data_IF_366598437643
#
_entry.id   IF_366598437643
#
_cell.length_a   1.000
_cell.length_b   1.000
_cell.length_c   1.000
_cell.angle_alpha   90.00
_cell.angle_beta   90.00
_cell.angle_gamma   90.00
#
_symmetry.space_group_name_H-M   'P 1'
#
loop_
_entity.id
_entity.type
_entity.pdbx_description
1 polymer ?
#
# COMPACT_ATOMS: atom_id res chain seq x y z
N UNK A 1 -2.00 -19.22 3.82
CA UNK A 1 -2.59 -19.09 2.97
C UNK A 1 -1.62 -18.91 1.27
N UNK A 2 -1.68 -17.15 1.78
CA UNK A 2 -0.59 -16.60 1.34
C UNK A 2 0.85 -16.97 0.59
N UNK A 3 1.73 -17.58 1.41
CA UNK A 3 2.89 -17.90 2.00
C UNK A 3 2.92 -19.28 1.16
N UNK A 4 2.21 -20.15 1.13
CA UNK A 4 1.74 -21.53 0.61
C UNK A 4 1.19 -21.21 -0.79
N UNK A 5 0.74 -20.10 -0.95
CA UNK A 5 0.16 -20.09 -2.73
C UNK A 5 1.69 -19.21 -3.35
N UNK A 6 2.64 -18.51 -3.05
CA UNK A 6 3.91 -17.58 -3.02
C UNK A 6 4.71 -19.17 -3.39
N UNK A 7 4.45 -20.27 -2.81
CA UNK A 7 5.14 -21.17 -2.44
C UNK A 7 5.09 -22.01 -3.26
N UNK A 8 3.67 -22.16 -3.87
CA UNK A 8 3.09 -23.25 -5.38
C UNK A 8 3.77 -22.90 -6.20
N UNK A 9 3.92 -21.43 -6.60
CA UNK A 9 4.52 -20.49 -7.80
C UNK A 9 6.08 -20.56 -7.75
N UNK A 10 7.23 -21.58 -6.76
CA UNK A 10 8.40 -21.40 -6.62
C UNK A 10 9.06 -19.85 -6.30
N UNK A 11 8.10 -18.86 -5.67
CA UNK A 11 8.48 -18.03 -5.47
C UNK A 11 8.84 -18.00 -3.54
N UNK A 12 9.16 -16.82 -2.78
CA UNK A 12 9.19 -17.11 -1.36
C UNK A 12 8.67 -15.48 -0.96
N UNK A 13 7.40 -15.62 -0.13
CA UNK A 13 7.18 -14.40 0.58
C UNK A 13 8.05 -14.05 1.49
N UNK A 14 8.13 -12.32 1.25
CA UNK A 14 9.46 -11.71 2.16
C UNK A 14 8.25 -10.80 2.86
N UNK A 15 8.77 -10.47 4.47
CA UNK A 15 8.26 -9.54 5.11
C UNK A 15 6.49 -9.46 5.03
N UNK A 16 5.64 -10.48 4.89
CA UNK A 16 4.16 -10.14 4.98
C UNK A 16 3.69 -9.30 5.75
N UNK A 17 3.29 -8.29 5.33
CA UNK A 17 2.73 -7.46 6.75
C UNK A 17 0.79 -7.28 6.43
N UNK A 18 -0.04 -7.60 7.27
CA UNK A 18 -1.20 -7.14 7.44
C UNK A 18 -2.08 -6.14 8.37
N UNK A 19 -2.37 -5.20 8.04
CA UNK A 19 -2.28 -4.19 9.27
C UNK A 19 -4.02 -3.68 9.24
N UNK A 20 -4.65 -3.94 10.08
CA UNK A 20 -6.16 -3.46 10.60
C UNK A 20 -6.52 -1.98 11.33
N UNK A 21 -7.86 -1.50 10.59
CA UNK A 21 -8.39 -0.86 10.66
C UNK A 21 -7.56 0.81 10.84
N UNK A 22 -7.68 1.70 11.93
CA UNK A 22 -6.31 2.96 12.27
C UNK A 22 -5.38 2.76 12.29
N UNK A 23 -4.92 1.50 12.60
CA UNK A 23 -3.76 0.62 12.71
C UNK A 23 -2.78 0.71 11.65
N UNK A 24 -3.92 0.76 10.07
CA UNK A 24 -3.51 0.55 8.93
C UNK A 24 -2.43 1.97 8.13
N UNK A 25 -2.17 2.85 8.69
CA UNK A 25 -1.77 4.08 8.32
C UNK A 25 -0.85 4.20 8.55
N UNK A 26 0.23 3.54 9.56
CA UNK A 26 1.65 3.83 10.06
C UNK A 26 2.63 3.02 9.72
N UNK A 27 2.43 2.92 7.89
CA UNK A 27 4.32 2.17 7.59
C UNK A 27 4.32 0.40 8.72
N UNK A 28 5.89 0.20 8.15
CA UNK A 28 6.46 -1.06 8.54
C UNK A 28 6.44 -0.79 10.01
N UNK A 29 5.30 -1.65 10.85
CA UNK A 29 5.16 -1.61 11.90
C UNK A 29 3.86 -2.86 12.17
N UNK A 30 4.75 -3.67 13.44
CA UNK A 30 3.83 -4.89 13.86
C UNK A 30 2.60 -4.96 14.33
N UNK A 31 1.35 -5.35 13.73
CA UNK A 31 0.40 -4.84 14.39
C UNK A 31 -0.11 -6.06 15.50
N UNK A 32 -0.84 -5.30 16.82
CA UNK A 32 -0.89 -6.16 17.54
C UNK A 32 -1.76 -7.23 17.75
N UNK A 33 -1.88 -8.05 17.84
CA UNK A 33 -2.54 -10.01 18.39
C UNK A 33 -3.70 -9.38 18.38
N UNK A 34 -4.32 -8.28 19.64
CA UNK A 34 -5.66 -8.16 19.77
C UNK A 34 -6.80 -7.21 18.66
N UNK A 35 -5.95 -6.93 17.82
CA UNK A 35 -6.86 -6.02 16.82
C UNK A 35 -7.21 -6.69 15.84
N UNK A 36 -8.68 -7.17 15.99
CA UNK A 36 -9.77 -8.10 15.14
C UNK A 36 -10.24 -6.98 13.97
N UNK A 37 -10.79 -7.61 12.68
CA UNK A 37 -11.23 -7.05 11.63
C UNK A 37 -12.50 -6.80 12.16
N UNK A 38 -13.36 -5.52 11.60
CA UNK A 38 -14.10 -5.10 11.72
C UNK A 38 -14.99 -4.36 10.26
N UNK A 39 -16.17 -4.50 9.91
CA UNK A 39 -16.60 -4.15 8.87
C UNK A 39 -16.55 -2.50 9.12
N UNK A 40 -15.90 -1.81 7.92
CA UNK A 40 -15.67 -0.58 8.18
C UNK A 40 -13.82 -0.27 7.98
N UNK A 41 -13.71 -1.40 8.37
CA UNK A 41 -12.02 -1.28 8.76
C UNK A 41 -11.03 -0.94 7.17
N UNK A 42 -9.78 -0.43 7.50
CA UNK A 42 -8.83 -0.71 6.25
C UNK A 42 -7.83 -1.71 6.29
N UNK A 43 -7.75 -2.22 5.43
CA UNK A 43 -6.74 -3.60 5.92
C UNK A 43 -5.85 -2.96 4.64
N UNK A 44 -4.37 -2.37 5.13
CA UNK A 44 -3.07 -2.46 4.45
C UNK A 44 -2.55 -3.42 4.37
N UNK A 45 -2.44 -4.05 3.21
CA UNK A 45 -1.97 -5.56 3.10
C UNK A 45 -0.02 -4.89 2.37
N UNK A 46 0.71 -5.08 2.87
CA UNK A 46 2.45 -5.05 2.19
C UNK A 46 3.14 -6.09 1.84
N UNK A 47 3.81 -6.86 1.14
CA UNK A 47 4.38 -7.95 1.22
C UNK A 47 5.20 -8.09 -0.02
N UNK A 48 6.53 -8.16 -0.38
CA UNK A 48 7.62 -8.60 -0.98
C UNK A 48 7.27 -9.70 -1.73
N UNK A 49 8.03 -10.15 -2.42
CA UNK A 49 7.91 -11.54 -3.06
C UNK A 49 9.43 -11.79 -3.78
N UNK A 50 10.53 -12.87 -3.49
CA UNK A 50 11.54 -13.05 -4.07
C UNK A 50 11.21 -14.68 -5.34
N UNK A 51 11.55 -14.37 -6.28
CA UNK A 51 11.35 -15.02 -7.39
C UNK A 51 13.07 -15.42 -8.06
N UNK A 52 13.36 -16.33 -8.41
CA UNK A 52 14.57 -16.41 -9.07
C UNK A 52 15.56 -15.61 -8.56
N UNK A 53 15.87 -15.40 -7.62
CA UNK A 53 17.09 -14.13 -7.24
C UNK A 53 16.73 -12.53 -7.47
N UNK A 54 15.45 -12.44 -7.86
CA UNK A 54 14.86 -10.88 -8.22
C UNK A 54 13.48 -10.85 -7.13
N UNK A 55 13.07 -9.03 -6.66
CA UNK A 55 12.31 -8.77 -5.91
C UNK A 55 11.50 -8.01 -6.70
N UNK A 56 10.18 -8.36 -6.44
CA UNK A 56 9.14 -7.85 -6.19
C UNK A 56 8.12 -7.07 -4.83
N UNK A 57 7.73 -5.61 -4.99
CA UNK A 57 7.39 -5.17 -3.36
C UNK A 57 5.64 -4.52 -4.50
N UNK A 58 4.95 -5.10 -3.36
CA UNK A 58 3.32 -4.55 -3.27
C UNK A 58 2.59 -4.48 -2.11
N UNK A 59 2.64 -2.80 -2.44
CA UNK A 59 1.45 -2.31 -1.31
C UNK A 59 -0.04 -2.43 -1.52
N UNK A 60 -1.09 -2.41 -0.75
CA UNK A 60 -2.48 -2.34 -1.25
C UNK A 60 -3.42 -2.00 0.12
N UNK A 61 -4.10 -1.00 -0.17
CA UNK A 61 -5.26 -0.67 0.91
C UNK A 61 -6.27 -1.16 0.35
N UNK A 62 -7.52 -1.70 1.20
CA UNK A 62 -8.68 -2.27 0.94
C UNK A 62 -9.74 -1.88 2.39
N UNK A 63 -11.38 -1.53 2.16
CA UNK A 63 -12.20 -1.85 2.83
C UNK A 63 -12.31 -2.65 3.08
N UNK A 64 -13.05 -2.90 4.02
CA UNK A 64 -13.74 -4.59 5.05
C UNK A 64 -15.04 -4.28 4.73
N UNK A 65 -16.14 -4.42 3.89
CA UNK A 65 -17.42 -4.68 3.72
C UNK A 65 -18.17 -3.04 3.09
N UNK A 66 -17.65 -1.90 4.20
CA UNK A 66 -17.89 -0.79 3.38
C UNK A 66 -16.89 0.48 3.67
N UNK A 67 -16.35 1.38 2.85
CA UNK A 67 -15.77 2.44 3.92
C UNK A 67 -16.23 3.87 4.15
N UNK A 68 -15.71 3.90 5.41
CA UNK A 68 -16.36 4.60 6.27
C UNK A 68 -15.92 6.40 5.51
N UNK A 69 -16.54 7.18 5.81
CA UNK A 69 -16.05 8.88 4.91
C UNK A 69 -14.97 9.42 5.76
N UNK A 70 -14.37 9.05 6.58
CA UNK A 70 -13.18 9.34 6.88
C UNK A 70 -12.20 9.13 6.13
N UNK A 71 -11.95 7.96 5.71
CA UNK A 71 -11.34 7.02 4.97
C UNK A 71 -10.82 7.84 3.07
N UNK A 72 -11.88 8.94 3.07
CA UNK A 72 -11.99 9.40 1.77
C UNK A 72 -10.55 9.95 1.64
N UNK A 73 -9.57 10.46 2.32
CA UNK A 73 -8.13 11.17 2.23
C UNK A 73 -7.17 10.13 1.72
N UNK A 74 -7.78 8.90 1.76
CA UNK A 74 -6.99 7.84 1.14
C UNK A 74 -6.88 8.10 -0.83
N UNK A 75 -8.04 8.53 -1.04
CA UNK A 75 -7.72 9.23 -2.36
C UNK A 75 -6.55 10.10 -3.05
N UNK A 76 -6.44 11.26 -1.69
CA UNK A 76 -4.85 11.59 -2.06
C UNK A 76 -4.12 11.10 -2.43
N UNK A 77 -3.67 9.79 -1.47
CA UNK A 77 -2.52 8.91 -1.61
C UNK A 77 -2.81 8.27 -3.07
N UNK A 78 -4.15 7.94 -3.69
CA UNK A 78 -4.15 7.25 -4.94
C UNK A 78 -3.55 8.08 -5.75
N UNK A 79 -4.31 9.12 -5.58
CA UNK A 79 -4.31 10.16 -7.26
C UNK A 79 -2.61 10.39 -7.67
N UNK A 80 -1.67 10.28 -5.94
CA UNK A 80 -0.66 11.07 -5.81
C UNK A 80 0.25 9.67 -6.37
N UNK A 81 0.05 8.15 -6.75
CA UNK A 81 0.71 7.33 -6.97
C UNK A 81 0.25 7.05 -8.43
N UNK A 82 -0.86 7.53 -8.94
CA UNK A 82 -1.52 7.48 -10.07
C UNK A 82 -0.41 8.53 -10.81
N UNK A 83 0.06 9.79 -10.77
CA UNK A 83 0.49 10.75 -11.26
C UNK A 83 1.99 10.46 -10.98
N UNK A 84 2.60 10.07 -10.27
CA UNK A 84 3.69 9.78 -10.36
C UNK A 84 4.31 8.46 -11.34
N UNK A 85 2.91 7.60 -11.14
CA UNK A 85 3.58 6.36 -12.53
C UNK A 85 3.16 6.81 -13.54
N UNK A 86 2.46 7.49 -13.56
CA UNK A 86 2.46 8.18 -15.31
C UNK A 86 3.59 9.21 -15.85
N UNK A 87 3.98 9.80 -14.89
CA UNK A 87 4.58 10.86 -15.06
C UNK A 87 6.83 10.99 -15.12
N UNK A 88 6.60 9.65 -13.97
CA UNK A 88 8.31 9.42 -14.09
C UNK A 88 8.77 8.85 -14.98
N UNK A 89 9.84 9.14 -15.47
CA UNK A 89 10.50 9.27 -16.74
C UNK A 89 12.09 9.09 -16.77
N UNK A 90 12.61 8.57 -17.35
CA UNK A 90 14.72 8.38 -17.30
C UNK A 90 15.09 9.81 -17.28
N UNK A 91 16.08 10.31 -16.22
CA UNK A 91 16.46 11.27 -15.66
C UNK A 91 15.96 12.34 -15.05
N UNK A 92 14.80 11.79 -14.53
CA UNK A 92 14.57 12.45 -13.09
C UNK A 92 15.05 11.93 -11.76
N UNK A 93 15.26 13.06 -10.79
CA UNK A 93 15.48 12.75 -9.77
C UNK A 93 14.71 12.30 -8.82
N UNK A 94 14.99 11.64 -8.04
CA UNK A 94 13.74 10.89 -6.74
C UNK A 94 13.34 11.93 -5.80
N UNK A 95 13.76 13.04 -5.47
CA UNK A 95 13.02 14.31 -5.16
C UNK A 95 11.96 14.94 -5.97
N UNK A 96 12.17 14.93 -7.00
CA UNK A 96 11.48 15.60 -7.69
C UNK A 96 9.96 14.67 -8.22
N UNK A 97 9.99 13.17 -8.22
CA UNK A 97 9.22 12.43 -7.85
C UNK A 97 8.30 12.57 -6.54
N UNK A 98 8.95 12.90 -6.07
CA UNK A 98 8.35 12.78 -4.19
C UNK A 98 7.64 13.70 -4.51
N UNK A 99 8.31 15.15 -4.61
CA UNK A 99 7.68 16.39 -4.76
C UNK A 99 6.41 16.19 -5.88
N UNK A 100 5.95 15.40 -6.96
CA UNK A 100 5.14 15.27 -7.70
C UNK A 100 4.19 14.55 -6.93
N UNK A 101 4.50 13.64 -6.68
CA UNK A 101 3.31 12.84 -5.57
C UNK A 101 2.91 13.88 -4.45
N UNK A 102 3.59 14.23 -3.71
CA UNK A 102 2.60 14.94 -3.12
C UNK A 102 1.99 16.02 -3.29
N UNK A 103 2.13 17.37 -4.26
CA UNK A 103 2.00 17.70 -4.80
C UNK A 103 0.70 17.58 -5.42
N UNK A 104 0.40 16.40 -5.86
CA UNK A 104 -1.05 15.25 -6.66
C UNK A 104 -1.65 15.22 -5.53
N UNK A 105 -1.26 14.97 -4.48
CA UNK A 105 -2.16 14.59 -2.98
C UNK A 105 -2.77 15.47 -2.39
N UNK A 106 -2.30 16.89 -2.69
CA UNK A 106 -2.55 17.71 -1.44
C UNK A 106 -3.04 18.64 -2.21
N UNK A 107 -3.55 19.05 -3.84
CA UNK A 107 -4.37 19.73 -4.37
C UNK A 107 -6.01 19.01 -4.37
N UNK A 108 -6.48 20.23 -3.36
CA UNK A 108 -8.02 20.14 -3.05
C UNK A 108 -8.79 20.28 -4.22
N UNK A 109 -9.62 19.10 -4.31
CA UNK A 109 -10.75 19.05 -5.07
C UNK A 109 -11.93 20.36 -4.98
N UNK A 110 -12.02 20.87 -5.76
CA UNK A 110 -13.48 21.85 -6.25
C UNK A 110 -14.83 20.95 -5.51
#
# INVERSE_FOLDING_TARGET
MFNTSIASQGAIAALPMIKIGRHAVGGQRRQKSEIKLQPGDLIWFDCDVVCNGYWADNARVFSYKYMKPEYDKFNALYKGQLVAINEVKIGMKGKDVFKLTMSAGLKKFP
#
